data_IF_908010803508
#
_entry.id   IF_908010803508
#
_cell.length_a   1.000
_cell.length_b   1.000
_cell.length_c   1.000
_cell.angle_alpha   90.00
_cell.angle_beta   90.00
_cell.angle_gamma   90.00
#
_symmetry.space_group_name_H-M   'P 1'
#
loop_
_entity.id
_entity.type
_entity.pdbx_description
1 polymer ?
#
# COMPACT_ATOMS: atom_id res chain seq x y z
N UNK A 1 -8.28 -1.56 -8.24
CA UNK A 1 -8.50 -0.74 -8.86
C UNK A 1 -8.46 0.58 -8.85
N UNK A 2 -9.16 1.29 -8.39
CA UNK A 2 -8.90 2.69 -7.41
C UNK A 2 -7.58 2.81 -6.50
N UNK A 3 -7.05 2.62 -5.53
CA UNK A 3 -5.68 2.57 -5.12
C UNK A 3 -4.92 2.26 -6.41
N UNK A 4 -4.80 1.40 -7.27
CA UNK A 4 -3.73 1.30 -7.91
C UNK A 4 -3.75 2.15 -8.92
N UNK A 5 -5.01 2.78 -9.53
CA UNK A 5 -5.59 4.46 -10.06
C UNK A 5 -4.30 5.42 -9.51
N UNK A 6 -4.69 5.38 -8.63
CA UNK A 6 -4.36 6.67 -7.74
C UNK A 6 -2.34 6.56 -7.86
N UNK A 7 -2.14 5.20 -8.06
CA UNK A 7 -0.94 5.29 -7.99
C UNK A 7 -0.05 6.05 -9.68
N UNK A 8 -1.05 5.89 -10.55
CA UNK A 8 -0.58 6.58 -11.58
C UNK A 8 -1.37 7.89 -12.13
N UNK A 9 -1.66 8.44 -11.08
CA UNK A 9 -2.22 9.75 -11.66
C UNK A 9 -1.28 10.92 -11.00
N UNK A 10 -1.49 12.05 -10.92
CA UNK A 10 -0.69 12.94 -10.83
C UNK A 10 0.64 13.42 -10.03
N UNK A 11 0.72 12.34 -8.82
CA UNK A 11 1.55 11.81 -8.22
C UNK A 11 2.48 10.51 -8.16
N UNK A 12 2.34 10.38 -9.84
CA UNK A 12 3.12 8.87 -10.20
C UNK A 12 4.71 9.17 -10.15
N UNK A 13 4.84 10.61 -10.55
CA UNK A 13 6.45 10.54 -10.82
C UNK A 13 6.65 10.55 -9.39
N UNK A 14 6.06 11.58 -8.12
CA UNK A 14 6.86 11.32 -6.72
C UNK A 14 6.71 10.28 -6.38
N UNK A 15 6.20 8.72 -6.46
CA UNK A 15 5.81 7.52 -6.10
C UNK A 15 7.09 7.11 -6.75
N UNK A 16 7.37 7.18 -8.01
CA UNK A 16 7.86 6.27 -8.82
C UNK A 16 9.87 6.59 -8.25
N UNK A 17 9.76 7.96 -8.08
CA UNK A 17 11.15 8.59 -7.54
C UNK A 17 11.55 7.90 -5.77
N UNK A 18 10.43 7.46 -5.20
CA UNK A 18 10.49 7.30 -3.35
C UNK A 18 10.22 5.69 -3.31
N UNK A 19 9.56 5.39 -3.97
CA UNK A 19 9.21 3.96 -4.22
C UNK A 19 9.55 2.68 -4.91
N UNK A 20 9.36 1.75 -5.14
CA UNK A 20 9.43 0.66 -5.69
C UNK A 20 8.06 0.01 -5.29
N UNK A 21 6.86 -0.11 -6.60
CA UNK A 21 5.60 -0.37 -6.50
C UNK A 21 5.50 -2.18 -7.01
N UNK A 22 5.00 -2.35 -5.80
CA UNK A 22 4.77 -4.29 -6.35
C UNK A 22 3.41 -4.57 -6.05
N UNK A 23 2.73 -5.02 -7.30
CA UNK A 23 1.18 -5.34 -7.08
C UNK A 23 1.57 -6.92 -6.98
N UNK A 24 0.64 -7.22 -5.77
CA UNK A 24 0.54 -8.60 -5.36
C UNK A 24 -0.83 -9.04 -5.34
N UNK A 25 -1.23 -10.04 -6.58
CA UNK A 25 -2.66 -10.48 -6.62
C UNK A 25 -2.70 -11.66 -5.82
N UNK A 26 -3.96 -11.52 -4.84
CA UNK A 26 -4.22 -12.56 -3.98
C UNK A 26 -5.51 -13.40 -4.29
N UNK A 27 -6.07 -13.44 -5.46
CA UNK A 27 -7.22 -14.12 -6.49
C UNK A 27 -8.51 -13.57 -5.62
N UNK A 28 -9.25 -15.08 -4.89
CA UNK A 28 -10.51 -15.05 -4.09
C UNK A 28 -9.46 -15.34 -2.63
N UNK A 29 -8.36 -14.58 -1.91
CA UNK A 29 -7.84 -14.67 -1.01
C UNK A 29 -7.17 -16.02 -1.04
N UNK A 30 -7.01 -16.42 -2.23
CA UNK A 30 -6.34 -17.84 -2.15
C UNK A 30 -5.00 -18.07 -2.92
N UNK A 31 -4.28 -16.81 -3.10
CA UNK A 31 -2.95 -16.70 -3.89
C UNK A 31 -1.99 -16.15 -2.77
N UNK A 32 -0.98 -16.25 -2.89
CA UNK A 32 -0.04 -15.90 -2.24
C UNK A 32 -0.15 -15.11 -0.96
N UNK A 33 -0.74 -16.39 -0.16
CA UNK A 33 -1.19 -16.50 1.06
C UNK A 33 0.11 -16.52 1.76
N UNK A 34 0.91 -17.00 1.98
CA UNK A 34 2.48 -16.72 2.90
C UNK A 34 3.12 -15.39 2.84
N UNK A 35 3.31 -14.49 1.70
CA UNK A 35 3.09 -13.42 1.55
C UNK A 35 2.55 -12.70 2.32
N UNK A 36 1.41 -12.74 1.86
CA UNK A 36 0.31 -12.11 2.90
C UNK A 36 0.67 -12.07 4.54
N UNK A 37 0.70 -13.30 4.96
CA UNK A 37 1.10 -14.17 6.24
C UNK A 37 2.29 -13.13 6.75
N UNK A 38 3.17 -13.30 5.71
CA UNK A 38 4.71 -12.82 6.48
C UNK A 38 4.59 -11.21 6.78
N UNK A 39 3.65 -10.53 6.18
CA UNK A 39 3.68 -8.81 5.94
C UNK A 39 2.16 -8.52 6.87
N UNK A 40 1.61 -9.55 7.59
CA UNK A 40 1.05 -9.09 8.91
C UNK A 40 -0.80 -9.16 8.10
N UNK A 41 -0.93 -9.97 7.25
CA UNK A 41 -2.31 -10.47 6.86
C UNK A 41 -3.10 -9.16 6.11
N UNK A 42 -2.52 -7.70 5.69
CA UNK A 42 -3.19 -6.68 4.96
C UNK A 42 -4.22 -6.70 4.58
N UNK A 43 -4.89 -8.13 3.88
CA UNK A 43 -6.00 -7.74 3.72
C UNK A 43 -7.15 -9.19 4.39
N UNK A 44 -7.06 -9.30 5.61
CA UNK A 44 -8.01 -9.65 6.42
C UNK A 44 -8.90 -8.86 6.70
N UNK A 45 -9.22 -7.26 6.48
CA UNK A 45 -10.57 -6.48 6.27
C UNK A 45 -11.02 -6.31 5.32
N UNK A 46 -10.04 -7.10 3.79
CA UNK A 46 -10.93 -6.31 2.84
C UNK A 46 -10.22 -5.67 1.50
N UNK A 47 -9.71 -5.26 0.63
CA UNK A 47 -9.11 -4.61 -0.14
C UNK A 47 -9.83 -3.19 -0.60
N UNK A 48 -8.88 -2.07 -1.35
CA UNK A 48 -7.63 -2.09 -1.40
C UNK A 48 -6.87 -2.51 -0.15
N UNK A 49 -5.74 -2.72 -0.03
CA UNK A 49 -4.71 -3.39 1.08
C UNK A 49 -3.27 -3.17 0.42
N UNK A 50 -2.57 -2.56 1.75
CA UNK A 50 -0.90 -1.79 0.99
C UNK A 50 -0.16 -2.52 2.34
N UNK A 51 1.19 -2.49 1.94
CA UNK A 51 2.36 -2.45 2.57
C UNK A 51 3.12 -1.66 2.81
N UNK A 52 3.63 -0.82 3.22
CA UNK A 52 5.25 -0.28 3.17
C UNK A 52 6.45 -0.78 3.80
N UNK A 53 7.20 -0.92 3.14
CA UNK A 53 8.87 -1.77 3.76
C UNK A 53 10.26 -1.00 3.85
N UNK A 54 10.90 -0.98 4.37
CA UNK A 54 11.84 -0.46 4.35
C UNK A 54 12.95 -1.58 3.47
N UNK A 55 14.09 -1.06 2.40
CA UNK A 55 14.78 -2.07 1.60
C UNK A 55 15.51 -3.35 2.76
N UNK A 56 15.12 -3.76 3.78
CA UNK A 56 16.08 -4.76 4.63
C UNK A 56 14.55 -5.05 4.93
N UNK A 57 13.08 -5.21 4.51
CA UNK A 57 12.09 -6.24 4.81
C UNK A 57 11.43 -5.56 6.49
N UNK A 58 11.78 -4.66 6.77
CA UNK A 58 11.46 -3.90 8.46
C UNK A 58 9.77 -3.34 7.78
N UNK A 59 9.04 -3.86 7.99
CA UNK A 59 7.33 -3.68 7.75
C UNK A 59 7.24 -2.26 8.58
N UNK A 60 6.94 -1.33 8.31
CA UNK A 60 6.75 0.25 8.50
C UNK A 60 5.14 0.56 8.60
N UNK A 61 4.70 -0.11 7.68
CA UNK A 61 2.97 -0.08 7.54
C UNK A 61 2.60 -0.97 6.84
N UNK A 62 1.45 -2.04 7.92
CA UNK A 62 0.58 -3.37 6.97
C UNK A 62 -0.97 -2.64 7.38
N UNK A 63 -1.56 -2.01 5.95
CA UNK A 63 -2.82 -2.02 6.50
C UNK A 63 -3.52 -3.29 7.16
N UNK A 64 -4.24 -2.43 7.81
CA UNK A 64 -5.45 -3.86 9.38
C UNK A 64 -6.84 -3.63 8.61
N UNK A 65 -7.32 -2.89 8.03
CA UNK A 65 -8.54 -2.47 7.56
C UNK A 65 -8.83 -1.34 8.37
N UNK A 66 -9.50 -0.24 7.09
CA UNK A 66 -9.59 1.47 7.32
C UNK A 66 -9.15 1.84 6.79
N UNK A 67 -7.80 2.06 7.13
CA UNK A 67 -6.81 2.80 6.53
C UNK A 67 -6.73 3.44 5.25
N UNK A 68 -7.15 2.94 4.70
CA UNK A 68 -7.25 2.49 2.75
C UNK A 68 -8.72 2.73 2.69
N UNK A 69 -9.27 2.45 2.91
CA UNK A 69 -10.93 2.70 3.02
C UNK A 69 -10.96 4.20 2.42
N UNK A 70 -10.58 4.80 2.96
CA UNK A 70 -10.82 6.72 2.60
C UNK A 70 -10.05 6.44 1.42
N UNK A 71 -8.92 5.71 0.96
CA UNK A 71 -8.28 5.54 -0.17
C UNK A 71 -9.03 5.77 -1.65
N UNK A 72 -10.46 5.11 -1.04
CA UNK A 72 -11.59 5.24 -2.75
C UNK A 72 -12.29 6.84 -2.77
N UNK A 73 -11.84 7.58 -2.09
CA UNK A 73 -12.41 9.09 -1.58
C UNK A 73 -10.72 9.98 -1.79
N UNK A 74 -9.89 9.54 -1.30
CA UNK A 74 -8.33 10.18 -1.33
C UNK A 74 -8.07 10.33 -2.93
N UNK A 75 -7.44 11.84 -3.04
CA UNK A 75 -7.43 12.08 -4.17
C UNK A 75 -6.36 11.28 -4.74
N UNK A 76 -5.59 11.28 -6.20
CA UNK A 76 -4.26 10.39 -6.25
C UNK A 76 -2.85 11.04 -5.63
N UNK A 77 -2.76 12.73 -5.28
CA UNK A 77 -2.27 13.38 -4.41
C UNK A 77 -2.41 12.62 -2.67
N UNK A 78 -3.39 12.37 -2.30
CA UNK A 78 -3.49 11.49 -0.87
C UNK A 78 -2.66 10.58 -0.42
N UNK A 79 -2.37 9.49 -1.23
CA UNK A 79 -2.64 8.55 -1.56
C UNK A 79 -0.54 8.67 -1.06
N UNK A 80 -0.54 9.41 -2.29
CA UNK A 80 1.63 10.03 -2.13
C UNK A 80 1.43 10.05 -0.65
N UNK A 81 1.23 11.56 -0.19
CA UNK A 81 0.96 12.20 0.74
C UNK A 81 1.08 11.09 2.02
N UNK A 82 0.37 10.25 2.15
CA UNK A 82 -0.07 9.28 3.31
C UNK A 82 1.33 7.99 3.01
N UNK A 83 1.81 7.48 2.62
CA UNK A 83 3.06 6.93 2.05
C UNK A 83 4.18 7.64 2.19
N UNK A 84 4.20 9.07 2.71
CA UNK A 84 5.31 10.18 2.37
C UNK A 84 5.05 10.09 3.86
N UNK A 85 4.40 10.13 4.60
CA UNK A 85 3.91 10.35 5.76
C UNK A 85 4.51 9.36 6.94
N UNK A 86 4.02 8.11 6.01
CA UNK A 86 4.94 6.68 6.57
C UNK A 86 6.32 6.66 6.94
N UNK A 87 6.25 6.91 5.72
CA UNK A 87 8.52 6.93 5.54
C UNK A 87 8.98 7.91 6.37
N UNK A 88 8.69 9.05 6.09
CA UNK A 88 9.17 10.55 7.28
C UNK A 88 9.09 10.36 8.70
N UNK A 89 8.08 9.49 8.95
CA UNK A 89 8.14 9.20 10.65
C UNK A 89 8.93 7.91 11.20
N UNK A 90 9.09 7.15 9.81
CA UNK A 90 10.30 5.75 10.91
C UNK A 90 11.74 6.05 9.94
N UNK A 91 11.81 7.59 9.45
CA UNK A 91 13.01 7.72 9.15
C UNK A 91 13.92 8.43 10.21
#
# INVERSE_FOLDING_TARGET
LELDKSMHGQSADLIAKKFVVVKVNVGQFDKNKELIETYGNPTKKGIPAAVVLKPDNTVLFASKGGELSNARRMSEQGVYDFFNQIVTQHQ
#
